data_IF_559845697816
#
_entry.id   IF_559845697816
#
_cell.length_a   1.000
_cell.length_b   1.000
_cell.length_c   1.000
_cell.angle_alpha   90.00
_cell.angle_beta   90.00
_cell.angle_gamma   90.00
#
_symmetry.space_group_name_H-M   'P 1'
#
loop_
_entity.id
_entity.type
_entity.pdbx_description
1 polymer ?
#
# COMPACT_ATOMS: atom_id res chain seq x y z
N UNK A 1 54.70 5.03 6.52
CA UNK A 1 54.64 6.14 5.61
C UNK A 1 53.64 7.18 5.44
N UNK A 2 53.29 8.27 5.97
CA UNK A 2 52.33 8.52 5.21
C UNK A 2 50.87 8.14 4.31
N UNK A 3 51.59 7.85 3.50
CA UNK A 3 50.72 7.44 2.42
C UNK A 3 50.25 5.98 2.55
N UNK A 4 50.87 4.95 3.53
CA UNK A 4 50.52 3.76 3.62
C UNK A 4 49.20 4.20 4.38
N UNK A 5 49.13 5.00 5.44
CA UNK A 5 47.98 5.23 6.29
C UNK A 5 46.91 5.88 5.32
N UNK A 6 47.38 6.64 4.69
CA UNK A 6 46.12 7.05 3.80
C UNK A 6 45.53 6.02 3.19
N UNK A 7 46.37 5.52 2.91
CA UNK A 7 45.74 4.16 1.70
C UNK A 7 44.96 3.20 2.49
N UNK A 8 45.17 2.98 3.56
CA UNK A 8 44.35 1.77 4.91
C UNK A 8 43.08 3.00 5.13
N UNK A 9 43.00 4.07 4.95
CA UNK A 9 41.97 5.00 5.43
C UNK A 9 41.09 4.71 4.37
N UNK A 10 41.42 5.16 3.44
CA UNK A 10 40.42 4.90 2.02
C UNK A 10 39.98 3.76 1.66
N UNK A 11 40.64 2.50 1.94
CA UNK A 11 40.48 1.36 2.04
C UNK A 11 39.43 0.88 3.11
N UNK A 12 39.24 1.17 4.12
CA UNK A 12 38.28 0.99 5.61
C UNK A 12 37.08 2.05 5.09
N UNK A 13 37.48 2.96 4.17
CA UNK A 13 36.28 3.80 3.86
C UNK A 13 35.31 3.20 2.49
N UNK A 14 36.15 2.57 2.06
CA UNK A 14 35.40 1.75 1.21
C UNK A 14 34.90 0.77 1.17
N UNK A 15 35.53 0.25 2.57
CA UNK A 15 34.78 -1.15 2.94
C UNK A 15 33.18 -0.74 3.28
N UNK A 16 33.44 0.36 4.24
CA UNK A 16 32.24 0.67 5.10
C UNK A 16 31.24 1.01 4.24
N UNK A 17 31.61 2.14 2.99
CA UNK A 17 30.59 2.60 2.00
C UNK A 17 29.94 1.40 1.43
N UNK A 18 30.60 0.28 0.94
CA UNK A 18 29.94 -1.27 0.01
C UNK A 18 29.20 -2.34 1.02
N UNK A 19 29.37 -2.18 2.25
CA UNK A 19 28.70 -2.78 3.45
C UNK A 19 27.39 -1.59 3.48
N UNK A 20 27.56 -0.67 3.45
CA UNK A 20 26.44 0.46 3.89
C UNK A 20 25.32 0.28 2.55
N UNK A 21 26.10 0.34 1.26
CA UNK A 21 25.21 -0.01 -0.05
C UNK A 21 24.48 -1.05 0.25
N UNK A 22 25.28 -1.88 0.54
CA UNK A 22 24.51 -3.60 0.41
C UNK A 22 23.39 -3.23 0.93
N UNK A 23 23.57 -3.26 2.58
CA UNK A 23 22.53 -2.68 3.49
C UNK A 23 21.24 -1.95 3.35
N UNK A 24 21.77 -0.86 2.68
CA UNK A 24 20.93 -0.02 1.57
C UNK A 24 19.79 -0.53 0.58
N UNK A 25 20.62 -1.38 -0.18
CA UNK A 25 19.53 -2.21 -1.09
C UNK A 25 18.82 -3.11 -1.09
N UNK A 26 19.27 -3.69 0.15
CA UNK A 26 18.74 -4.53 1.05
C UNK A 26 17.50 -4.11 1.51
N UNK A 27 17.00 -3.19 1.74
CA UNK A 27 16.09 -2.42 2.87
C UNK A 27 15.28 -1.71 1.81
N UNK A 28 15.90 -1.10 0.44
CA UNK A 28 14.84 -0.50 -0.27
C UNK A 28 13.94 -1.87 -0.99
N UNK A 29 14.68 -2.87 -1.29
CA UNK A 29 13.78 -4.25 -2.02
C UNK A 29 13.11 -4.34 -0.77
N UNK A 30 13.23 -4.42 0.58
CA UNK A 30 12.47 -4.73 1.68
C UNK A 30 11.34 -3.79 1.71
N UNK A 31 11.40 -2.90 1.18
CA UNK A 31 10.46 -1.62 0.77
C UNK A 31 9.25 -1.62 -0.28
N UNK A 32 10.44 -1.88 -1.37
CA UNK A 32 9.25 -2.18 -2.36
C UNK A 32 8.18 -3.11 -2.46
N UNK A 33 8.80 -4.10 -2.06
CA UNK A 33 8.61 -5.59 -1.18
C UNK A 33 6.75 -5.01 -0.69
N UNK A 34 7.01 -3.84 0.74
CA UNK A 34 6.11 -3.83 1.28
C UNK A 34 4.62 -2.70 0.80
N UNK A 35 5.73 -2.12 -0.25
CA UNK A 35 4.68 -1.16 -1.19
C UNK A 35 3.95 -1.56 -2.11
N UNK A 36 4.05 -2.72 -2.73
CA UNK A 36 3.81 -3.43 -3.36
C UNK A 36 2.41 -4.56 -2.84
N UNK A 37 2.15 -5.18 -1.57
CA UNK A 37 1.64 -5.60 -0.69
C UNK A 37 0.73 -4.37 -0.11
N UNK A 38 1.04 -3.37 -0.02
CA UNK A 38 -0.02 -2.24 0.42
C UNK A 38 -1.01 -1.73 -0.59
N UNK A 39 -0.08 -2.39 -1.80
CA UNK A 39 -1.03 -1.71 -3.48
C UNK A 39 -2.06 -2.20 -3.17
N UNK A 40 -1.90 -4.23 -3.50
CA UNK A 40 -2.38 -4.98 -3.48
C UNK A 40 -3.76 -5.40 -2.87
N UNK A 41 -3.43 -4.55 -1.07
CA UNK A 41 -4.50 -4.70 -0.30
C UNK A 41 -5.56 -3.34 -0.13
N UNK A 42 -4.66 -2.41 -0.85
CA UNK A 42 -5.59 -1.20 -1.20
C UNK A 42 -6.86 -1.56 -2.26
N UNK A 43 -6.28 -2.04 -3.46
CA UNK A 43 -7.11 -2.37 -4.55
C UNK A 43 -8.27 -3.34 -4.42
N UNK A 44 -8.25 -4.54 -3.48
CA UNK A 44 -8.86 -5.11 -2.93
C UNK A 44 -10.04 -4.38 -1.73
N UNK A 45 -9.37 -3.41 -0.87
CA UNK A 45 -10.40 -2.49 -0.08
C UNK A 45 -10.75 -1.75 -0.64
N UNK A 46 -10.86 -1.09 -1.77
CA UNK A 46 -11.23 -0.20 -3.22
C UNK A 46 -12.83 -1.31 -3.53
N UNK A 47 -12.47 -2.55 -4.04
CA UNK A 47 -13.41 -3.61 -4.86
C UNK A 47 -14.27 -3.94 -3.94
N UNK A 48 -14.41 -4.07 -2.29
CA UNK A 48 -14.46 -4.16 -1.52
C UNK A 48 -15.72 -2.97 -1.15
N UNK A 49 -15.34 -1.91 -0.96
CA UNK A 49 -16.37 -0.57 -0.99
C UNK A 49 -16.81 -0.37 -2.15
N UNK A 50 -16.51 -0.65 -2.99
CA UNK A 50 -17.65 -0.88 -4.75
C UNK A 50 -18.84 -1.09 -4.26
N UNK A 51 -18.66 -2.82 -3.92
CA UNK A 51 -19.45 -3.89 -3.86
C UNK A 51 -20.26 -3.23 -2.90
N UNK A 52 -19.82 -3.01 -1.44
CA UNK A 52 -21.19 -2.47 -0.87
C UNK A 52 -21.59 -1.36 -0.72
N UNK A 53 -20.85 -0.19 -1.32
CA UNK A 53 -22.14 0.79 -2.60
C UNK A 53 -23.20 0.43 -3.20
N UNK A 54 -22.56 -0.78 -4.02
CA UNK A 54 -24.00 -1.18 -5.16
C UNK A 54 -25.08 -1.80 -4.13
N UNK A 55 -24.55 -2.41 -3.06
CA UNK A 55 -25.82 -3.09 -2.11
C UNK A 55 -26.51 -2.23 -1.32
N UNK A 56 -25.55 -1.56 -0.73
CA UNK A 56 -26.99 -0.42 -0.36
C UNK A 56 -27.96 0.85 -1.35
N UNK A 57 -27.10 0.63 -2.40
CA UNK A 57 -27.91 1.88 -3.62
C UNK A 57 -29.16 0.98 -3.60
N UNK A 58 -29.22 -0.68 -4.08
CA UNK A 58 -29.97 -1.38 -4.46
C UNK A 58 -31.13 -1.25 -3.39
N UNK A 59 -30.56 -2.05 -2.04
CA UNK A 59 -31.55 -1.57 -0.92
C UNK A 59 -31.77 0.10 -0.93
N UNK A 60 -31.99 0.99 -0.73
CA UNK A 60 -32.44 1.85 -1.02
C UNK A 60 -33.52 2.19 -2.15
N UNK A 61 -33.09 1.40 -3.05
CA UNK A 61 -34.19 1.77 -4.71
C UNK A 61 -35.05 0.52 -3.95
N UNK A 62 -35.14 -0.73 -3.50
CA UNK A 62 -36.13 -1.67 -2.67
C UNK A 62 -36.64 -1.00 -1.75
N UNK A 63 -36.42 -0.25 -0.43
CA UNK A 63 -37.15 0.71 0.44
C UNK A 63 -37.79 1.31 -0.73
N UNK A 64 -37.21 2.50 -1.30
CA UNK A 64 -38.23 3.21 -2.04
C UNK A 64 -39.43 2.68 -2.75
N UNK A 65 -39.34 1.54 -3.47
CA UNK A 65 -40.67 0.84 -3.65
C UNK A 65 -41.35 0.35 -2.98
N UNK A 66 -40.74 -0.54 -1.98
CA UNK A 66 -41.90 -0.72 -1.04
C UNK A 66 -42.84 0.21 -0.01
N UNK A 67 -42.33 1.21 -0.10
CA UNK A 67 -42.73 2.99 0.63
C UNK A 67 -43.70 2.72 -0.66
N UNK A 68 -43.74 3.23 -1.63
CA UNK A 68 -44.60 3.61 -2.57
C UNK A 68 -45.69 3.03 -2.69
N UNK A 69 -45.47 1.38 -2.62
CA UNK A 69 -46.45 0.95 -2.89
C UNK A 69 -47.44 0.81 -1.78
N UNK A 70 -46.91 0.45 -0.20
CA UNK A 70 -47.05 1.30 1.06
C UNK A 70 -48.57 1.90 0.84
N UNK A 71 -47.59 3.37 0.61
CA UNK A 71 -48.56 4.63 0.09
C UNK A 71 -49.57 4.45 -0.72
N UNK A 72 -49.49 3.65 -2.13
CA UNK A 72 -50.63 3.48 -3.01
C UNK A 72 -51.74 2.56 -2.33
N UNK A 73 -51.37 1.73 -1.26
CA UNK A 73 -52.47 0.99 -0.61
C UNK A 73 -53.29 1.66 0.72
N UNK A 74 -52.46 3.08 1.08
CA UNK A 74 -53.53 3.35 1.98
C UNK A 74 -53.95 4.64 1.57
N UNK A 75 -53.66 4.96 0.65
CA UNK A 75 -54.61 6.05 -0.54
C UNK A 75 -56.30 5.65 -1.14
#
# INVERSE_FOLDING_TARGET
MPDDTLLERLQSANLRLAEDNATLLRKVSELEHLVTCREVDLRRSERHLHEVMRLVDKAEKDLAYIRNKALAYTR
#
